data_IF_815190590240
#
_entry.id   IF_815190590240
#
_cell.length_a   1.000
_cell.length_b   1.000
_cell.length_c   1.000
_cell.angle_alpha   90.00
_cell.angle_beta   90.00
_cell.angle_gamma   90.00
#
_symmetry.space_group_name_H-M   'P 1'
#
loop_
_entity.id
_entity.type
_entity.pdbx_description
1 polymer ?
#
# COMPACT_ATOMS: atom_id res chain seq x y z
N UNK A 1 -9.70 -29.31 -25.14
CA UNK A 1 -9.51 -28.35 -24.10
C UNK A 1 -7.92 -28.04 -23.62
N UNK A 2 -7.34 -27.49 -24.06
CA UNK A 2 -6.36 -26.83 -23.57
C UNK A 2 -6.53 -25.98 -22.72
N UNK A 3 -5.44 -26.31 -21.32
CA UNK A 3 -5.41 -25.46 -20.12
C UNK A 3 -4.07 -24.81 -20.41
N UNK A 4 -4.12 -23.82 -20.39
CA UNK A 4 -2.89 -22.28 -20.96
C UNK A 4 -2.31 -22.43 -19.25
N UNK A 5 -1.39 -23.48 -18.57
CA UNK A 5 -0.51 -23.14 -17.37
C UNK A 5 0.02 -21.68 -17.99
N UNK A 6 -0.13 -20.54 -17.41
CA UNK A 6 0.29 -19.33 -17.47
C UNK A 6 1.60 -19.93 -16.09
N UNK A 7 2.64 -20.32 -16.73
CA UNK A 7 3.49 -20.38 -15.81
C UNK A 7 4.05 -18.89 -15.79
N UNK A 8 4.11 -17.99 -14.77
CA UNK A 8 4.65 -17.12 -14.14
C UNK A 8 5.97 -16.75 -13.54
N UNK A 9 6.98 -17.44 -14.08
CA UNK A 9 8.35 -17.54 -13.68
C UNK A 9 8.22 -15.82 -12.91
N UNK A 10 8.18 -15.93 -12.20
CA UNK A 10 9.06 -14.90 -10.77
C UNK A 10 10.79 -14.91 -11.51
N UNK A 11 10.98 -13.97 -11.58
CA UNK A 11 12.08 -13.01 -11.90
C UNK A 11 13.20 -13.80 -11.01
N UNK A 12 14.50 -14.38 -11.32
CA UNK A 12 15.68 -14.67 -10.43
C UNK A 12 16.18 -13.76 -10.09
N UNK A 13 15.98 -13.53 -8.51
CA UNK A 13 16.54 -12.80 -7.58
C UNK A 13 15.32 -12.38 -6.81
N UNK A 14 14.25 -12.47 -6.99
CA UNK A 14 12.82 -11.79 -5.84
C UNK A 14 12.83 -12.82 -4.89
N UNK A 15 13.26 -12.73 -3.54
CA UNK A 15 12.57 -13.46 -2.92
C UNK A 15 11.01 -13.21 -2.45
N UNK A 16 10.41 -14.55 -2.79
CA UNK A 16 9.01 -14.08 -2.50
C UNK A 16 8.45 -13.39 -1.38
N UNK A 17 7.92 -12.37 -1.36
CA UNK A 17 7.32 -11.40 -0.56
C UNK A 17 5.96 -11.95 -0.20
N UNK A 18 5.29 -12.50 1.24
CA UNK A 18 3.99 -12.37 1.37
C UNK A 18 3.02 -11.20 0.67
N UNK A 19 2.27 -11.36 0.12
CA UNK A 19 1.36 -10.53 -0.24
C UNK A 19 0.71 -9.38 0.96
N UNK A 20 0.37 -10.56 2.31
CA UNK A 20 0.38 -9.98 3.57
C UNK A 20 1.22 -9.18 4.15
N UNK A 21 2.36 -9.25 3.86
CA UNK A 21 3.45 -8.59 3.96
C UNK A 21 3.46 -7.35 3.39
N UNK A 22 3.18 -7.52 2.00
CA UNK A 22 3.15 -6.37 1.18
C UNK A 22 1.87 -5.41 1.59
N UNK A 23 0.97 -6.22 1.65
CA UNK A 23 -0.18 -4.62 2.18
C UNK A 23 0.09 -4.43 3.37
N UNK A 24 0.71 -5.12 4.73
CA UNK A 24 0.87 -4.40 5.93
C UNK A 24 1.97 -2.89 5.40
N UNK A 25 2.86 -3.30 4.80
CA UNK A 25 4.43 -2.03 4.48
C UNK A 25 3.37 -1.66 3.72
N UNK A 26 2.24 -1.68 2.70
CA UNK A 26 1.61 -0.27 2.31
C UNK A 26 1.45 0.32 2.88
N UNK A 27 -0.08 -0.25 4.06
CA UNK A 27 -0.54 0.17 5.27
C UNK A 27 0.08 1.03 6.22
N UNK A 28 1.05 0.64 6.70
CA UNK A 28 2.53 1.34 7.24
C UNK A 28 2.96 2.67 6.61
N UNK A 29 2.93 2.66 5.23
CA UNK A 29 3.55 3.87 4.27
C UNK A 29 2.53 4.85 4.69
N UNK A 30 1.22 4.32 4.73
CA UNK A 30 -0.18 5.58 4.72
C UNK A 30 -0.24 5.87 5.85
N UNK A 31 -0.51 4.74 6.86
CA UNK A 31 -0.40 5.92 8.40
C UNK A 31 1.18 6.47 8.27
N UNK A 32 1.93 6.47 7.86
CA UNK A 32 3.45 7.34 8.35
C UNK A 32 3.08 8.87 7.38
N UNK A 33 2.23 8.67 6.29
CA UNK A 33 2.07 9.76 5.22
C UNK A 33 1.03 10.20 5.98
N UNK A 34 -0.24 9.94 6.27
CA UNK A 34 -1.46 10.63 6.95
C UNK A 34 -1.14 11.21 7.86
N UNK A 35 -0.23 10.82 9.54
CA UNK A 35 -0.26 10.73 10.22
C UNK A 35 0.81 12.72 10.34
N UNK A 36 1.60 12.93 8.69
CA UNK A 36 2.11 14.01 8.86
C UNK A 36 1.03 15.22 7.56
N UNK A 37 -0.11 14.46 7.95
CA UNK A 37 -0.86 15.70 6.99
C UNK A 37 -1.91 16.33 7.87
N UNK A 38 -2.00 16.19 9.35
CA UNK A 38 -2.69 16.91 10.29
C UNK A 38 -3.81 16.24 10.16
N UNK A 39 -4.25 15.20 9.24
CA UNK A 39 -5.80 15.45 8.92
C UNK A 39 -6.76 14.78 10.42
N UNK A 40 -8.17 15.12 10.41
CA UNK A 40 -8.68 14.83 11.49
C UNK A 40 -8.63 12.73 11.07
N UNK A 41 -8.92 12.52 12.56
CA UNK A 41 -8.71 11.06 12.87
C UNK A 41 -9.59 10.27 11.45
N UNK A 42 -10.83 10.51 11.57
CA UNK A 42 -12.02 9.84 10.77
C UNK A 42 -11.76 9.94 9.47
N UNK A 43 -10.99 10.73 8.82
CA UNK A 43 -10.52 10.68 7.20
C UNK A 43 -9.39 10.08 7.00
N UNK A 44 -8.46 9.92 8.41
CA UNK A 44 -7.78 9.09 8.38
C UNK A 44 -8.02 7.09 8.09
N UNK A 45 -8.77 7.27 9.13
CA UNK A 45 -9.38 5.69 9.22
C UNK A 45 -10.14 5.88 7.87
N UNK A 46 -10.70 6.31 7.63
CA UNK A 46 -11.66 5.83 6.27
C UNK A 46 -10.98 5.82 5.06
N UNK A 47 -9.36 6.30 5.01
CA UNK A 47 -8.52 6.17 4.13
C UNK A 47 -7.94 4.67 4.53
N UNK A 48 -7.51 4.09 5.60
CA UNK A 48 -7.41 3.20 6.00
C UNK A 48 -7.44 2.15 6.07
N UNK A 49 -9.39 1.69 6.06
CA UNK A 49 -10.20 0.97 6.02
C UNK A 49 -9.96 0.49 4.57
N UNK A 50 -10.66 1.47 3.94
CA UNK A 50 -9.80 1.53 2.59
C UNK A 50 -9.09 1.03 1.93
N UNK A 51 -7.63 1.17 2.43
CA UNK A 51 -6.65 1.41 1.70
C UNK A 51 -6.36 -0.73 1.75
N UNK A 52 -6.68 -1.28 2.33
CA UNK A 52 -6.62 -3.00 2.14
C UNK A 52 -7.18 -3.48 0.87
N UNK A 53 -8.28 -3.43 0.79
CA UNK A 53 -8.90 -3.98 -0.56
C UNK A 53 -8.35 -3.37 -1.70
N UNK A 54 -8.23 -2.08 -1.43
CA UNK A 54 -7.54 -1.37 -2.92
C UNK A 54 -5.51 -1.91 -3.14
N UNK A 55 -5.12 -2.53 -2.21
CA UNK A 55 -3.86 -2.47 -1.92
C UNK A 55 -3.80 -3.95 -3.07
N UNK A 56 -4.91 -4.49 -2.59
CA UNK A 56 -5.03 -5.76 -2.96
C UNK A 56 -5.35 -6.12 -4.48
N UNK A 57 -6.60 -4.90 -4.92
CA UNK A 57 -6.72 -4.79 -6.16
C UNK A 57 -5.62 -4.67 -7.12
N UNK A 58 -4.53 -3.50 -6.62
CA UNK A 58 -3.54 -3.07 -7.67
C UNK A 58 -2.58 -4.16 -7.51
N UNK A 59 -2.38 -4.78 -6.87
CA UNK A 59 -1.16 -5.98 -6.39
C UNK A 59 -1.69 -7.20 -7.80
N UNK A 60 -3.04 -7.14 -7.89
CA UNK A 60 -3.84 -8.05 -8.71
C UNK A 60 -3.96 -7.14 -10.47
N UNK A 61 -3.77 -6.08 -10.39
CA UNK A 61 -3.73 -5.80 -12.01
C UNK A 61 -2.08 -5.98 -12.64
N UNK A 62 -1.17 -5.58 -11.51
CA UNK A 62 0.07 -5.18 -11.67
C UNK A 62 1.20 -4.25 -11.67
N UNK A 63 2.54 -4.21 -11.96
CA UNK A 63 3.33 -3.45 -11.46
C UNK A 63 3.25 -1.60 -11.64
N UNK A 64 2.41 -1.61 -12.92
CA UNK A 64 2.02 -0.19 -12.89
C UNK A 64 1.00 0.26 -12.19
N UNK A 65 -0.04 -0.24 -11.35
CA UNK A 65 -1.38 -0.02 -10.26
C UNK A 65 -0.83 0.68 -9.46
N UNK A 66 -1.76 2.02 -9.34
CA UNK A 66 -1.23 2.83 -8.31
C UNK A 66 -2.63 2.77 -6.93
N UNK A 67 -2.73 3.03 -6.19
CA UNK A 67 -3.83 3.71 -4.66
C UNK A 67 -3.27 5.05 -4.94
N UNK A 68 -4.41 5.32 -5.33
CA UNK A 68 -4.22 7.20 -5.12
C UNK A 68 -5.59 7.51 -4.18
N UNK A 69 -5.23 8.30 -3.55
CA UNK A 69 -6.73 8.83 -2.56
C UNK A 69 -6.21 10.93 -2.77
N UNK A 70 -7.96 11.07 -3.04
CA UNK A 70 -7.88 12.42 -3.00
C UNK A 70 -8.63 12.55 -1.49
N UNK A 71 -8.11 14.00 -0.57
CA UNK A 71 -8.49 13.71 0.57
C UNK A 71 -9.72 14.86 0.61
N UNK A 72 -10.62 15.06 0.22
CA UNK A 72 -11.51 15.86 -0.29
C UNK A 72 -12.22 16.36 1.63
N UNK A 73 -12.81 17.22 1.58
CA UNK A 73 -13.41 18.33 3.22
C UNK A 73 -14.19 17.40 3.54
N UNK A 74 -15.12 15.84 2.82
CA UNK A 74 -16.30 15.20 2.91
C UNK A 74 -15.54 14.13 2.99
N UNK A 75 -15.24 13.32 2.46
CA UNK A 75 -14.95 12.05 2.44
C UNK A 75 -13.90 11.69 1.99
N UNK A 76 -12.54 10.97 2.04
CA UNK A 76 -11.74 10.70 0.98
C UNK A 76 -12.49 10.03 -0.28
N UNK A 77 -12.01 9.63 -1.37
CA UNK A 77 -12.13 9.09 -2.89
C UNK A 77 -11.11 8.56 -2.84
N UNK A 78 -10.98 7.15 -2.98
CA UNK A 78 -10.00 6.14 -3.34
C UNK A 78 -10.00 6.16 -4.73
N UNK A 79 -9.03 5.33 -5.94
CA UNK A 79 -8.53 5.40 -7.15
C UNK A 79 -7.71 4.01 -6.75
N UNK A 80 -8.25 2.82 -7.74
CA UNK A 80 -7.05 2.24 -8.36
C UNK A 80 -6.84 2.40 -10.06
N UNK A 81 -5.40 2.58 -10.54
CA UNK A 81 -5.38 2.69 -11.88
C UNK A 81 -3.79 2.36 -12.44
N UNK A 82 -3.70 1.90 -13.00
CA UNK A 82 -2.25 1.26 -13.86
C UNK A 82 -2.53 2.61 -15.23
N UNK A 83 -3.51 3.12 -15.43
CA UNK A 83 -3.98 4.16 -16.80
C UNK A 83 -3.42 5.71 -16.37
N UNK A 84 -2.49 5.96 -16.76
CA UNK A 84 -1.84 7.26 -16.78
C UNK A 84 -2.56 8.75 -17.27
N UNK A 85 -3.58 8.33 -17.73
CA UNK A 85 -4.35 9.39 -18.27
C UNK A 85 -5.63 9.51 -17.27
N UNK A 86 -6.04 8.58 -16.49
CA UNK A 86 -6.80 8.30 -15.42
C UNK A 86 -6.58 8.87 -14.60
N UNK A 87 -5.14 9.12 -13.75
CA UNK A 87 -4.44 9.08 -13.25
C UNK A 87 -3.93 10.61 -13.17
N UNK A 88 -3.82 11.45 -13.80
CA UNK A 88 -3.72 12.43 -14.21
C UNK A 88 -4.78 13.42 -13.55
N UNK A 89 -6.04 12.80 -14.78
CA UNK A 89 -7.46 13.74 -14.13
C UNK A 89 -7.76 13.59 -13.17
N UNK A 90 -7.49 12.58 -11.96
CA UNK A 90 -7.72 12.63 -10.83
C UNK A 90 -7.30 13.30 -9.57
N UNK A 91 -5.91 13.71 -10.23
CA UNK A 91 -4.83 14.15 -9.73
C UNK A 91 -5.38 15.83 -9.97
N UNK A 92 -5.77 16.07 -11.29
CA UNK A 92 -6.20 17.36 -11.57
C UNK A 92 -7.51 17.64 -10.98
N UNK A 93 -8.58 16.95 -10.54
CA UNK A 93 -9.73 17.05 -10.18
C UNK A 93 -9.23 17.34 -8.30
N UNK A 94 -8.09 17.03 -7.47
CA UNK A 94 -7.73 17.24 -6.78
C UNK A 94 -7.36 18.49 -6.34
N UNK A 95 -6.34 19.34 -7.28
CA UNK A 95 -5.40 20.52 -7.68
C UNK A 95 -6.75 21.31 -7.80
N UNK A 96 -7.77 21.14 -8.85
CA UNK A 96 -8.71 22.10 -8.98
C UNK A 96 -9.97 22.22 -7.60
N UNK A 97 -9.81 21.06 -6.48
CA UNK A 97 -10.80 21.45 -5.26
C UNK A 97 -9.79 21.48 -4.36
N UNK A 98 -8.39 22.35 -4.43
CA UNK A 98 -7.69 21.99 -3.00
C UNK A 98 -7.34 20.99 -2.17
N UNK A 99 -7.42 19.97 -3.05
CA UNK A 99 -7.71 18.78 -1.79
C UNK A 99 -5.92 17.99 -1.77
N UNK A 100 -5.68 17.77 -0.68
CA UNK A 100 -4.30 16.67 -1.02
C UNK A 100 -4.61 15.35 -1.29
N UNK A 101 -3.49 15.24 -1.97
CA UNK A 101 -3.41 13.44 -2.74
C UNK A 101 -2.43 13.15 -1.99
N UNK A 102 -2.64 11.74 -1.49
CA UNK A 102 -1.83 10.64 -1.15
C UNK A 102 -1.99 9.42 -1.97
N UNK A 103 -0.86 8.45 -2.11
CA UNK A 103 -0.83 7.38 -2.45
C UNK A 103 0.24 6.66 -2.63
N UNK A 104 0.11 5.05 -3.08
CA UNK A 104 1.27 4.16 -3.18
C UNK A 104 0.91 3.37 -4.15
N UNK A 105 1.92 2.96 -4.51
CA UNK A 105 2.43 1.97 -5.58
C UNK A 105 2.90 0.35 -5.01
N UNK A 106 2.03 -0.78 -4.64
CA UNK A 106 2.17 -1.90 -3.50
C UNK A 106 3.31 -2.36 -4.43
N UNK A 107 3.18 -2.75 -5.72
CA UNK A 107 4.50 -3.12 -6.20
C UNK A 107 6.02 -2.78 -5.98
N UNK A 108 6.19 -1.56 -6.12
CA UNK A 108 7.08 -0.76 -5.59
C UNK A 108 7.78 -1.02 -4.73
N UNK A 109 6.64 -1.23 -3.49
CA UNK A 109 6.64 -1.44 -1.89
C UNK A 109 7.15 -2.99 -2.34
N UNK A 110 6.74 -4.06 -2.43
CA UNK A 110 6.95 -5.10 -2.84
C UNK A 110 8.71 -5.67 -3.01
N UNK A 111 8.53 -5.03 -4.59
CA UNK A 111 10.59 -4.65 -4.47
C UNK A 111 10.64 -4.42 -3.33
N UNK A 112 10.87 -3.09 -2.55
CA UNK A 112 11.42 -2.71 -1.25
C UNK A 112 11.72 -3.43 -0.09
N UNK A 113 10.29 -4.19 -0.05
CA UNK A 113 10.39 -5.35 1.10
C UNK A 113 11.46 -6.65 0.47
N UNK A 114 11.13 -7.13 -0.54
CA UNK A 114 11.67 -8.19 -1.44
C UNK A 114 13.56 -8.03 -0.96
N UNK A 115 14.17 -6.48 -1.40
CA UNK A 115 15.56 -6.08 -1.06
C UNK A 115 15.73 -5.94 0.26
N UNK A 116 14.87 -5.32 1.09
CA UNK A 116 15.38 -5.16 2.45
C UNK A 116 15.70 -6.88 3.38
N UNK A 117 14.54 -7.26 2.91
CA UNK A 117 14.51 -9.01 3.07
C UNK A 117 15.71 -9.90 2.82
N UNK A 118 16.49 -9.40 1.59
CA UNK A 118 17.60 -9.68 1.25
C UNK A 118 18.80 -9.51 1.73
N UNK A 119 18.57 -8.32 2.03
CA UNK A 119 19.51 -7.33 2.32
C UNK A 119 19.66 -7.68 4.18
N UNK A 120 18.86 -8.31 4.75
CA UNK A 120 18.40 -8.74 6.41
C UNK A 120 18.29 -7.85 7.12
N UNK A 121 17.82 -6.96 6.61
CA UNK A 121 16.97 -5.81 7.76
C UNK A 121 16.30 -6.21 8.65
N UNK A 122 16.47 -6.21 9.66
CA UNK A 122 16.15 -7.03 11.14
C UNK A 122 14.50 -7.02 10.75
N UNK A 123 13.84 -8.06 11.20
CA UNK A 123 12.46 -8.13 12.17
C UNK A 123 12.59 -7.66 13.52
N UNK A 124 12.20 -6.88 13.82
CA UNK A 124 12.28 -6.77 15.50
C UNK A 124 11.91 -7.98 16.18
N UNK A 125 13.09 -8.38 16.39
CA UNK A 125 13.19 -9.76 17.81
C UNK A 125 11.75 -9.13 18.80
N UNK A 126 10.47 -10.00 19.00
CA UNK A 126 9.67 -9.72 20.09
C UNK A 126 10.51 -9.87 21.11
N UNK A 127 10.55 -8.89 21.66
CA UNK A 127 11.51 -8.31 22.58
C UNK A 127 10.24 -8.94 23.93
N UNK A 128 10.89 -9.88 24.99
CA UNK A 128 9.71 -9.94 25.95
C UNK A 128 8.82 -10.64 26.58
N UNK A 129 8.94 -11.88 26.79
CA UNK A 129 7.82 -12.78 27.60
C UNK A 129 7.76 -11.13 28.59
N UNK A 130 6.40 -10.76 28.43
CA UNK A 130 5.74 -10.13 29.99
C UNK A 130 6.16 -11.42 31.13
N UNK A 131 6.72 -11.65 31.67
CA UNK A 131 6.68 -12.43 32.96
C UNK A 131 5.62 -11.76 33.74
N UNK A 132 4.01 -11.67 33.85
CA UNK A 132 3.63 -11.32 35.05
C UNK A 132 4.19 -11.99 36.32
N UNK A 133 5.06 -11.60 37.31
CA UNK A 133 5.17 -11.84 38.23
C UNK A 133 4.50 -10.47 39.13
N UNK A 134 3.18 -10.84 39.16
CA UNK A 134 2.20 -10.14 40.44
C UNK A 134 2.51 -11.74 41.09
N UNK A 135 3.02 -10.99 41.97
CA UNK A 135 3.07 -11.87 43.57
C UNK A 135 3.70 -10.67 44.53
#
# INVERSE_FOLDING_TARGET
MLRHEMNQKTPPGFVAVDRADVVAACLAVLIRELHGLGLKREVALAVLRDAADRIDAALTRGPRALVLYRLDRKAPVGIVSDDDARLATFAAEAEASGAGLIGVNPYRVAVLAAKAKAEGCATVKQGGQYDRALH
#
